data_IF_205835276985
#
_entry.id   IF_205835276985
#
_cell.length_a   1.000
_cell.length_b   1.000
_cell.length_c   1.000
_cell.angle_alpha   90.00
_cell.angle_beta   90.00
_cell.angle_gamma   90.00
#
_symmetry.space_group_name_H-M   'P 1'
#
loop_
_entity.id
_entity.type
_entity.pdbx_description
1 polymer ?
#
# COMPACT_ATOMS: atom_id res chain seq x y z
N UNK A 1 -30.59 -9.35 -3.50
CA UNK A 1 -29.05 -8.75 -3.16
C UNK A 1 -29.57 -7.27 -3.26
N UNK A 2 -28.79 -6.59 -2.32
CA UNK A 2 -28.72 -4.82 -2.82
C UNK A 2 -27.80 -4.57 -3.11
N UNK A 3 -27.44 -3.05 -3.49
CA UNK A 3 -26.78 -2.24 -4.01
C UNK A 3 -26.22 -1.69 -2.68
N UNK A 4 -24.54 -1.64 -2.91
CA UNK A 4 -23.82 -1.97 -1.53
C UNK A 4 -24.14 -0.30 -1.40
N UNK A 5 -23.98 0.38 -0.07
CA UNK A 5 -23.65 1.66 0.59
C UNK A 5 -22.31 2.37 0.09
N UNK A 6 -21.83 1.26 0.33
CA UNK A 6 -20.42 2.23 -0.05
C UNK A 6 -20.29 2.38 -1.78
N UNK A 7 -20.74 1.78 -2.43
CA UNK A 7 -21.15 2.69 -3.68
C UNK A 7 -21.05 3.85 -4.11
N UNK A 8 -20.11 4.62 -5.11
CA UNK A 8 -20.78 5.83 -5.50
C UNK A 8 -20.06 5.84 -7.34
N UNK A 9 -21.36 6.61 -7.95
CA UNK A 9 -21.05 6.99 -9.29
C UNK A 9 -20.44 8.50 -9.30
N UNK A 10 -19.51 8.18 -10.83
CA UNK A 10 -18.89 9.70 -11.24
C UNK A 10 -18.68 9.27 -12.19
N UNK A 11 -19.78 10.69 -12.83
CA UNK A 11 -19.65 11.17 -14.73
C UNK A 11 -18.57 11.24 -14.83
N UNK A 12 -17.96 10.90 -15.80
CA UNK A 12 -16.19 11.23 -16.29
C UNK A 12 -16.67 11.88 -17.28
N UNK A 13 -17.34 11.70 -18.28
CA UNK A 13 -17.81 11.87 -19.85
C UNK A 13 -19.35 12.04 -20.68
N UNK A 14 -19.75 12.53 -21.27
CA UNK A 14 -21.24 12.38 -21.44
C UNK A 14 -21.55 10.91 -22.01
N UNK A 15 -20.26 9.89 -21.94
CA UNK A 15 -21.28 9.15 -22.09
C UNK A 15 -20.68 7.68 -21.35
N UNK A 16 -19.91 8.07 -20.68
CA UNK A 16 -19.13 7.31 -19.52
C UNK A 16 -18.98 8.05 -18.06
N UNK A 17 -19.75 6.93 -17.28
CA UNK A 17 -19.22 7.24 -15.61
C UNK A 17 -18.24 5.93 -14.87
N UNK A 18 -18.09 5.80 -13.68
CA UNK A 18 -17.24 5.25 -12.82
C UNK A 18 -18.29 4.84 -11.74
N UNK A 19 -18.48 3.63 -11.62
CA UNK A 19 -18.95 3.18 -10.45
C UNK A 19 -17.80 2.55 -9.06
N UNK A 20 -17.57 3.34 -8.49
CA UNK A 20 -16.71 3.38 -7.07
C UNK A 20 -16.96 2.45 -6.16
N UNK A 21 -16.68 1.23 -5.51
CA UNK A 21 -16.84 0.97 -4.17
C UNK A 21 -15.38 1.75 -3.01
N UNK A 22 -16.03 2.38 -1.99
CA UNK A 22 -15.14 2.93 -1.07
C UNK A 22 -14.48 2.09 -0.21
N UNK A 23 -15.33 0.58 -0.24
CA UNK A 23 -14.87 -0.12 1.04
C UNK A 23 -14.12 -1.17 0.78
N UNK A 24 -14.05 -1.30 -0.77
CA UNK A 24 -13.40 -2.35 -1.38
C UNK A 24 -12.46 -1.99 -2.83
N UNK A 25 -12.22 -0.41 -2.65
CA UNK A 25 -11.33 -0.14 -3.40
C UNK A 25 -11.74 -0.50 -5.23
N UNK A 26 -12.80 -0.69 -5.51
CA UNK A 26 -12.76 -1.29 -6.37
C UNK A 26 -13.58 -0.37 -7.37
N UNK A 27 -12.94 -0.45 -9.23
CA UNK A 27 -13.73 0.93 -9.63
C UNK A 27 -14.04 0.00 -10.69
N UNK A 28 -15.23 0.53 -11.51
CA UNK A 28 -15.67 -0.29 -12.84
C UNK A 28 -16.17 0.86 -13.75
N UNK A 29 -14.86 0.96 -15.14
CA UNK A 29 -15.69 1.65 -16.26
C UNK A 29 -17.14 1.74 -16.68
N UNK A 30 -18.28 2.15 -16.63
CA UNK A 30 -19.62 1.87 -17.44
C UNK A 30 -19.86 3.11 -18.39
N UNK A 31 -20.67 2.39 -19.65
CA UNK A 31 -21.23 3.26 -20.35
C UNK A 31 -22.55 3.90 -19.85
N UNK A 32 -23.14 4.96 -19.47
CA UNK A 32 -23.84 5.62 -19.35
C UNK A 32 -25.03 5.24 -19.07
N UNK A 33 -25.60 4.12 -19.82
CA UNK A 33 -26.95 3.14 -20.30
C UNK A 33 -26.82 2.26 -19.03
N UNK A 34 -25.70 1.55 -18.37
CA UNK A 34 -25.46 0.76 -17.48
C UNK A 34 -26.02 1.69 -16.36
N UNK A 35 -25.50 2.82 -16.17
CA UNK A 35 -25.18 3.72 -14.89
C UNK A 35 -27.79 3.45 -14.81
N UNK A 36 -28.14 3.81 -16.08
CA UNK A 36 -29.48 4.10 -16.11
C UNK A 36 -29.92 2.56 -15.78
N UNK A 37 -29.27 1.38 -16.24
CA UNK A 37 -30.05 0.25 -15.51
C UNK A 37 -29.61 0.19 -14.17
N UNK A 38 -28.54 0.48 -13.20
CA UNK A 38 -28.45 0.65 -12.11
C UNK A 38 -29.59 0.86 -11.51
N UNK A 39 -29.54 2.73 -12.09
CA UNK A 39 -30.79 3.44 -11.50
C UNK A 39 -32.18 2.60 -11.22
N UNK A 40 -32.32 2.08 -12.55
CA UNK A 40 -33.99 1.60 -12.31
C UNK A 40 -33.26 0.73 -11.58
N UNK A 41 -32.97 -0.66 -11.48
CA UNK A 41 -32.73 -1.75 -10.49
C UNK A 41 -32.17 -1.81 -8.81
N UNK A 42 -31.70 -0.42 -8.65
CA UNK A 42 -31.46 -0.16 -7.61
C UNK A 42 -31.75 -0.48 -6.19
N UNK A 43 -33.27 -0.87 -5.93
CA UNK A 43 -33.56 -1.57 -5.05
C UNK A 43 -34.16 -3.42 -5.00
N UNK A 44 -33.01 -3.21 -6.24
CA UNK A 44 -33.86 -4.84 -6.77
C UNK A 44 -32.64 -5.38 -7.65
N UNK A 45 -31.59 -5.37 -7.48
CA UNK A 45 -29.75 -5.35 -8.28
C UNK A 45 -29.82 -6.88 -8.39
N UNK A 46 -30.10 -7.87 -8.44
CA UNK A 46 -30.51 -8.63 -9.15
C UNK A 46 -30.89 -9.23 -10.30
N UNK A 47 -32.03 -8.42 -10.56
CA UNK A 47 -32.93 -8.11 -11.70
C UNK A 47 -31.48 -7.91 -13.16
N UNK A 48 -30.86 -7.05 -13.01
CA UNK A 48 -29.96 -7.07 -13.63
C UNK A 48 -29.07 -8.50 -14.50
N UNK A 49 -29.25 -9.57 -13.47
CA UNK A 49 -28.31 -10.46 -14.00
C UNK A 49 -29.46 -11.09 -15.38
N UNK A 50 -30.71 -10.83 -15.39
CA UNK A 50 -31.22 -11.47 -16.51
C UNK A 50 -31.25 -10.68 -18.02
N UNK A 51 -30.84 -8.95 -17.98
CA UNK A 51 -31.29 -8.44 -19.27
C UNK A 51 -29.66 -8.49 -19.04
N UNK A 52 -28.32 -8.02 -18.42
CA UNK A 52 -27.34 -8.30 -18.79
C UNK A 52 -26.38 -9.04 -17.89
N UNK A 53 -26.23 -10.29 -17.88
CA UNK A 53 -25.21 -11.73 -16.97
C UNK A 53 -24.05 -10.96 -16.24
N UNK A 54 -23.35 -11.00 -17.93
CA UNK A 54 -21.98 -10.76 -17.48
C UNK A 54 -21.63 -9.34 -16.65
N UNK A 55 -22.28 -8.04 -17.02
CA UNK A 55 -22.34 -6.47 -16.00
C UNK A 55 -22.97 -7.19 -14.78
N UNK A 56 -23.78 -7.91 -14.25
CA UNK A 56 -23.94 -8.45 -13.05
C UNK A 56 -23.51 -8.87 -12.49
N UNK A 57 -22.12 -9.83 -12.87
CA UNK A 57 -21.17 -10.49 -12.61
C UNK A 57 -20.43 -9.57 -12.27
N UNK A 58 -20.13 -8.75 -13.12
CA UNK A 58 -18.77 -7.67 -12.94
C UNK A 58 -18.91 -6.97 -11.47
N UNK A 59 -20.55 -6.34 -11.12
CA UNK A 59 -21.12 -6.06 -9.80
C UNK A 59 -20.60 -6.89 -8.57
N UNK A 60 -20.84 -7.84 -8.71
CA UNK A 60 -20.59 -8.67 -7.38
C UNK A 60 -19.73 -9.19 -7.49
N UNK A 61 -18.40 -9.45 -8.55
CA UNK A 61 -17.21 -9.94 -8.32
C UNK A 61 -16.35 -8.27 -7.86
N UNK A 62 -16.81 -7.19 -7.88
CA UNK A 62 -15.86 -5.84 -7.35
C UNK A 62 -16.65 -5.38 -6.14
N UNK A 63 -17.58 -6.41 -5.19
CA UNK A 63 -18.20 -6.46 -4.15
C UNK A 63 -19.21 -4.64 -4.24
N UNK A 64 -19.95 -4.65 -5.54
CA UNK A 64 -20.99 -3.46 -5.80
C UNK A 64 -22.19 -3.71 -6.13
N UNK A 65 -22.57 -5.26 -6.00
CA UNK A 65 -23.99 -6.18 -5.33
C UNK A 65 -23.63 -7.14 -4.52
N UNK A 66 -24.55 -7.01 -3.29
CA UNK A 66 -24.04 -7.14 -2.25
C UNK A 66 -25.32 -8.74 -1.77
N UNK A 67 -25.13 -10.15 -1.39
CA UNK A 67 -26.08 -10.96 -0.87
C UNK A 67 -26.59 -10.37 0.54
N UNK A 68 -27.61 -10.36 0.31
CA UNK A 68 -28.72 -10.10 1.60
C UNK A 68 -28.58 -10.49 2.73
N UNK A 69 -28.21 -12.09 3.27
CA UNK A 69 -27.70 -12.60 3.88
C UNK A 69 -26.64 -12.33 4.50
N UNK A 70 -25.52 -11.13 3.70
CA UNK A 70 -24.12 -10.33 4.22
C UNK A 70 -24.14 -9.15 4.89
N UNK A 71 -23.84 -9.53 5.99
CA UNK A 71 -23.74 -7.83 7.18
C UNK A 71 -22.40 -7.25 6.43
N UNK A 72 -22.90 -6.47 5.17
CA UNK A 72 -21.45 -5.48 4.80
C UNK A 72 -20.66 -5.15 5.60
N UNK A 73 -21.56 -4.26 6.50
CA UNK A 73 -20.20 -3.42 7.55
C UNK A 73 -19.50 -4.38 8.08
N UNK A 74 -19.89 -5.53 8.92
CA UNK A 74 -19.67 -6.43 9.66
C UNK A 74 -17.86 -6.73 8.55
N UNK A 75 -18.42 -7.28 7.58
CA UNK A 75 -17.21 -7.77 6.57
C UNK A 75 -16.06 -6.69 6.33
N UNK A 76 -16.61 -5.37 6.08
CA UNK A 76 -15.79 -4.28 5.71
C UNK A 76 -15.22 -3.78 7.03
N UNK A 77 -15.76 -4.03 8.24
CA UNK A 77 -15.08 -3.93 9.60
C UNK A 77 -13.89 -5.27 9.61
N UNK A 78 -14.43 -6.23 9.39
CA UNK A 78 -13.51 -7.46 9.71
C UNK A 78 -12.18 -7.26 8.49
N UNK A 79 -12.05 -6.49 7.49
CA UNK A 79 -11.27 -6.25 6.54
C UNK A 79 -10.44 -5.43 6.76
N UNK A 80 -10.77 -4.62 7.35
CA UNK A 80 -10.04 -3.36 8.34
C UNK A 80 -9.53 -3.53 9.71
N UNK A 81 -9.96 -4.42 9.95
CA UNK A 81 -9.18 -4.70 11.44
C UNK A 81 -8.36 -6.18 10.76
N UNK A 82 -8.31 -6.80 9.76
CA UNK A 82 -7.41 -7.30 9.46
C UNK A 82 -6.03 -6.84 8.74
N UNK A 83 -6.48 -6.18 8.30
CA UNK A 83 -5.02 -4.85 7.27
C UNK A 83 -4.20 -4.29 8.77
N UNK A 84 -4.91 -3.65 9.92
CA UNK A 84 -4.67 -3.36 10.85
C UNK A 84 -3.61 -3.66 11.83
N UNK A 85 -3.71 -5.21 12.03
CA UNK A 85 -3.45 -6.12 12.70
C UNK A 85 -2.91 -7.14 11.62
N UNK A 86 -2.36 -6.85 10.69
CA UNK A 86 -1.40 -7.92 9.43
C UNK A 86 0.16 -7.49 10.39
N UNK A 87 0.63 -8.47 10.97
CA UNK A 87 2.49 -8.15 11.56
C UNK A 87 2.87 -9.28 10.60
N UNK A 88 2.32 -9.59 9.38
CA UNK A 88 3.53 -10.54 8.72
C UNK A 88 4.31 -9.80 7.93
N UNK A 89 4.07 -8.38 7.68
CA UNK A 89 4.88 -7.36 7.35
C UNK A 89 5.77 -6.41 7.90
N UNK A 90 6.81 -6.25 8.12
CA UNK A 90 7.34 -5.64 8.53
C UNK A 90 8.27 -4.06 7.71
N UNK A 91 7.41 -3.20 7.61
CA UNK A 91 8.01 -1.84 7.03
C UNK A 91 8.90 -1.08 8.18
N UNK A 92 10.00 -0.67 7.28
CA UNK A 92 11.21 0.14 8.03
C UNK A 92 11.91 1.45 7.12
N UNK A 93 11.28 2.65 7.50
CA UNK A 93 11.92 4.05 7.13
C UNK A 93 13.38 4.32 7.87
N UNK A 94 14.18 4.18 7.26
CA UNK A 94 15.44 4.37 7.08
C UNK A 94 16.08 5.59 7.18
N UNK A 95 16.37 6.59 8.05
CA UNK A 95 17.90 7.37 7.90
C UNK A 95 18.83 6.92 8.02
N UNK A 96 19.58 7.00 7.37
CA UNK A 96 21.20 6.65 7.56
C UNK A 96 21.63 7.73 7.77
N UNK A 97 21.26 9.09 7.23
CA UNK A 97 21.88 10.24 7.50
C UNK A 97 20.73 11.43 7.21
N UNK A 98 21.41 12.43 8.06
CA UNK A 98 20.46 14.05 7.54
C UNK A 98 21.20 14.80 6.89
N UNK A 99 22.36 14.38 6.67
CA UNK A 99 23.04 15.25 5.60
C UNK A 99 22.90 14.70 4.36
N UNK A 100 23.19 15.76 2.99
CA UNK A 100 22.45 16.23 2.04
C UNK A 100 23.66 16.95 1.57
N UNK A 101 23.90 16.29 0.32
CA UNK A 101 24.34 17.18 -1.18
C UNK A 101 23.63 18.25 -1.90
N UNK A 102 22.51 18.61 -1.20
CA UNK A 102 21.52 18.98 -2.19
C UNK A 102 20.72 19.86 -1.12
N UNK A 103 20.45 21.56 -1.30
CA UNK A 103 19.91 21.94 -0.07
C UNK A 103 18.09 22.69 -0.94
N UNK A 104 17.54 22.09 -1.09
CA UNK A 104 16.01 22.01 -1.49
C UNK A 104 15.50 22.87 -0.74
N UNK A 105 14.65 24.01 -1.63
CA UNK A 105 14.02 24.83 -1.14
C UNK A 105 12.58 24.77 -0.85
N UNK A 106 12.06 23.35 -0.60
CA UNK A 106 10.76 23.02 -0.04
C UNK A 106 11.18 21.99 0.68
N UNK A 107 12.91 21.99 1.24
CA UNK A 107 13.09 20.76 1.81
C UNK A 107 12.67 20.62 3.57
N UNK A 108 12.01 20.02 4.72
CA UNK A 108 11.65 20.45 5.98
C UNK A 108 13.04 19.72 6.61
N UNK A 109 13.73 19.15 5.96
CA UNK A 109 15.21 18.71 6.71
C UNK A 109 15.80 19.90 7.22
N UNK A 110 16.40 19.84 8.31
CA UNK A 110 17.66 20.57 9.08
C UNK A 110 18.75 19.98 8.54
N UNK A 111 19.49 20.97 7.14
CA UNK A 111 20.55 19.68 6.49
C UNK A 111 22.11 19.75 7.65
N UNK A 112 21.85 19.49 8.87
CA UNK A 112 22.74 19.05 9.45
C UNK A 112 24.09 18.59 9.09
N UNK A 113 25.12 18.84 8.85
CA UNK A 113 26.40 18.51 8.42
C UNK A 113 26.43 17.19 9.07
N UNK A 114 27.35 16.25 8.57
CA UNK A 114 27.85 14.97 9.18
C UNK A 114 26.57 14.73 10.47
N UNK A 115 25.42 14.35 10.11
CA UNK A 115 24.21 14.01 10.79
C UNK A 115 24.02 12.39 10.55
N UNK A 116 25.26 11.36 10.49
CA UNK A 116 25.00 9.96 10.22
C UNK A 116 24.43 9.77 11.55
N UNK A 117 23.80 8.50 11.06
CA UNK A 117 23.04 6.92 11.65
C UNK A 117 24.89 6.58 12.78
N UNK A 118 24.32 6.33 13.95
CA UNK A 118 25.79 5.33 14.47
C UNK A 118 25.67 4.38 14.43
N UNK A 119 26.61 3.58 14.63
CA UNK A 119 26.95 1.90 14.61
C UNK A 119 26.08 1.19 15.55
N UNK A 120 25.89 2.11 16.86
CA UNK A 120 24.96 1.70 17.53
C UNK A 120 23.78 1.60 16.93
N UNK A 121 22.64 2.72 16.60
CA UNK A 121 21.59 2.88 16.17
C UNK A 121 21.37 1.40 14.59
N UNK A 122 22.84 1.49 13.80
CA UNK A 122 22.58 0.03 12.95
C UNK A 122 22.57 -0.84 13.61
N UNK A 123 22.97 -1.40 14.37
CA UNK A 123 23.00 -2.64 15.35
C UNK A 123 21.89 -3.16 16.19
N UNK A 124 20.67 -2.16 16.64
CA UNK A 124 19.54 -1.80 17.20
C UNK A 124 19.19 -2.16 16.30
N UNK A 125 18.97 -1.51 14.90
CA UNK A 125 18.21 -1.72 13.78
C UNK A 125 18.04 -3.19 13.53
N UNK A 126 19.46 -3.68 13.28
CA UNK A 126 19.52 -5.55 13.18
C UNK A 126 19.22 -6.33 13.66
N UNK A 127 19.14 -5.70 15.07
CA UNK A 127 18.56 -6.66 16.55
C UNK A 127 16.74 -6.36 16.31
N UNK A 128 16.42 -5.35 16.04
CA UNK A 128 14.97 -5.40 16.42
C UNK A 128 14.45 -6.47 15.24
N UNK A 129 15.10 -5.88 13.61
CA UNK A 129 14.53 -6.81 12.40
C UNK A 129 14.62 -8.32 12.62
N UNK A 130 15.60 -9.10 13.42
CA UNK A 130 16.34 -10.41 13.83
C UNK A 130 14.53 -10.87 14.97
N UNK A 131 14.36 -9.79 16.14
CA UNK A 131 13.40 -10.24 17.11
C UNK A 131 11.96 -10.13 16.43
N UNK A 132 11.48 -9.32 15.62
CA UNK A 132 10.58 -9.24 14.73
C UNK A 132 10.05 -10.50 13.69
N UNK A 133 11.29 -10.49 13.13
CA UNK A 133 11.20 -11.83 11.97
C UNK A 133 10.80 -13.52 13.12
N UNK A 134 11.86 -13.50 14.42
CA UNK A 134 11.16 -14.03 15.23
C UNK A 134 9.82 -14.41 15.81
N UNK A 135 9.36 -13.24 16.46
CA UNK A 135 7.62 -12.74 16.32
C UNK A 135 6.65 -13.30 14.98
N UNK A 136 7.70 -14.10 13.74
CA UNK A 136 6.17 -14.23 12.88
C UNK A 136 6.28 -13.38 11.64
N UNK A 137 7.01 -12.26 11.41
CA UNK A 137 6.81 -11.38 10.07
C UNK A 137 7.99 -12.51 9.45
N UNK A 138 6.96 -12.77 7.89
CA UNK A 138 7.26 -12.92 6.92
C UNK A 138 7.86 -12.09 5.59
N UNK A 139 7.62 -10.92 5.67
CA UNK A 139 8.47 -9.75 4.46
C UNK A 139 8.79 -8.93 5.52
N UNK A 140 10.36 -8.59 4.96
CA UNK A 140 10.87 -6.98 5.51
C UNK A 140 11.06 -5.73 4.61
N UNK A 141 10.62 -4.72 4.71
CA UNK A 141 10.75 -3.76 3.88
C UNK A 141 11.61 -2.45 4.42
N UNK A 142 12.43 -2.33 3.95
CA UNK A 142 13.51 -1.19 3.88
C UNK A 142 13.67 -0.21 2.89
N UNK A 143 13.15 0.74 3.91
CA UNK A 143 13.21 2.50 2.77
C UNK A 143 14.20 3.05 3.64
N UNK A 144 15.25 3.17 2.68
CA UNK A 144 16.08 4.55 3.02
C UNK A 144 15.72 5.62 2.50
N UNK A 145 15.91 6.77 3.36
CA UNK A 145 14.94 8.15 3.78
C UNK A 145 16.39 9.24 4.06
N UNK A 146 16.05 10.48 4.42
CA UNK A 146 16.66 11.26 5.10
C UNK A 146 17.05 12.18 4.28
N UNK A 147 18.27 12.39 4.47
CA UNK A 147 19.19 14.05 3.52
C UNK A 147 19.12 13.36 2.58
N UNK A 148 20.78 12.70 1.89
CA UNK A 148 20.70 11.73 1.00
C UNK A 148 21.36 10.15 1.58
N UNK A 149 20.62 9.36 0.86
CA UNK A 149 20.36 8.08 1.90
C UNK A 149 21.83 7.56 0.88
N UNK A 150 22.32 7.68 0.18
CA UNK A 150 23.04 7.15 -0.47
C UNK A 150 24.51 7.63 -0.29
N UNK A 151 24.75 8.59 0.49
CA UNK A 151 25.87 9.34 1.44
C UNK A 151 26.29 8.75 2.24
N UNK A 152 27.46 8.10 2.14
CA UNK A 152 27.86 6.86 3.04
C UNK A 152 27.20 5.35 3.01
N UNK A 153 26.39 5.03 1.75
CA UNK A 153 25.68 3.88 1.39
C UNK A 153 26.55 2.57 2.08
N UNK A 154 28.16 2.72 1.70
CA UNK A 154 28.69 1.50 2.11
C UNK A 154 29.02 1.11 3.75
N UNK A 155 28.91 2.40 4.44
CA UNK A 155 29.51 3.03 5.97
C UNK A 155 27.96 2.53 6.92
N UNK A 156 26.92 2.49 5.89
CA UNK A 156 25.87 2.72 6.41
C UNK A 156 24.25 1.86 5.93
N UNK A 157 23.92 1.98 4.74
CA UNK A 157 22.84 1.24 4.28
C UNK A 157 23.00 -0.37 3.72
N UNK A 158 24.10 -0.27 3.25
CA UNK A 158 24.46 -1.46 2.60
C UNK A 158 24.56 -2.58 3.81
N UNK A 159 25.87 -2.40 5.23
CA UNK A 159 25.81 -3.27 6.22
C UNK A 159 23.84 -3.49 6.78
N UNK A 160 23.09 -2.54 6.57
CA UNK A 160 21.69 -3.24 7.21
C UNK A 160 21.07 -4.26 6.03
N UNK A 161 21.35 -3.73 4.92
CA UNK A 161 20.98 -4.24 3.87
C UNK A 161 21.27 -6.11 3.78
N UNK A 162 22.78 -6.31 4.18
CA UNK A 162 23.50 -7.28 3.70
C UNK A 162 23.09 -8.32 5.52
N UNK A 163 22.92 -7.70 6.65
CA UNK A 163 22.18 -8.19 7.61
C UNK A 163 21.03 -8.66 7.56
N UNK A 164 20.16 -7.51 7.24
CA UNK A 164 18.52 -8.06 7.06
C UNK A 164 18.42 -9.32 5.91
N UNK A 165 19.04 -9.43 4.70
CA UNK A 165 19.17 -10.10 3.75
C UNK A 165 19.42 -11.58 4.41
N UNK A 166 20.51 -11.79 5.59
CA UNK A 166 20.72 -12.66 5.52
C UNK A 166 19.56 -13.15 6.93
N UNK A 167 19.07 -12.66 7.41
CA UNK A 167 17.88 -12.81 8.60
C UNK A 167 16.95 -13.57 7.69
N UNK A 168 16.65 -12.98 6.65
CA UNK A 168 15.85 -13.67 5.72
C UNK A 168 15.69 -14.58 4.80
N UNK A 169 16.68 -14.71 4.42
CA UNK A 169 17.49 -16.00 4.03
C UNK A 169 17.41 -17.09 4.54
N UNK A 170 18.06 -17.05 5.81
CA UNK A 170 17.89 -17.89 7.13
C UNK A 170 16.18 -18.63 7.25
N UNK A 171 15.32 -18.01 6.76
CA UNK A 171 13.99 -18.28 6.82
C UNK A 171 12.93 -18.86 6.13
N UNK A 172 13.72 -18.04 4.60
CA UNK A 172 12.61 -18.46 3.65
C UNK A 172 12.15 -17.12 3.17
N UNK A 173 12.13 -15.88 3.47
CA UNK A 173 11.61 -14.82 3.85
C UNK A 173 11.81 -13.79 2.54
N UNK A 174 11.12 -12.99 2.47
CA UNK A 174 11.51 -11.51 1.67
C UNK A 174 11.85 -10.55 2.28
N UNK A 175 12.82 -9.78 1.09
CA UNK A 175 13.68 -8.62 1.58
C UNK A 175 12.91 -7.80 0.25
N UNK A 176 12.51 -6.32 0.54
CA UNK A 176 12.40 -5.55 -0.36
C UNK A 176 12.97 -4.02 0.32
N UNK A 177 13.36 -3.65 -0.80
CA UNK A 177 14.19 -2.24 -1.05
C UNK A 177 13.99 -1.12 -1.65
N UNK A 178 14.04 0.05 -1.09
CA UNK A 178 13.68 1.32 -1.44
C UNK A 178 14.67 2.05 -1.21
N UNK A 179 14.67 3.39 -2.50
CA UNK A 179 15.46 3.92 -1.94
C UNK A 179 15.08 5.39 -2.26
N UNK A 180 14.72 6.77 -1.60
CA UNK A 180 14.82 8.04 -1.13
C UNK A 180 15.65 8.93 -1.77
N UNK A 181 16.22 8.48 -2.95
CA UNK A 181 17.41 9.64 -3.43
C UNK A 181 17.15 10.87 -3.98
N UNK A 182 18.58 11.64 -4.08
CA UNK A 182 18.17 12.76 -5.36
C UNK A 182 19.06 12.59 -6.04
N UNK A 183 19.22 12.60 -7.33
CA UNK A 183 20.10 12.01 -8.57
C UNK A 183 20.85 12.73 -8.83
N UNK A 184 21.80 13.52 -7.65
CA UNK A 184 23.28 14.35 -7.67
C UNK A 184 24.41 13.04 -7.46
N UNK A 185 23.82 11.36 -6.64
CA UNK A 185 24.77 10.83 -6.21
C UNK A 185 24.90 9.47 -7.20
N UNK A 186 23.76 9.07 -8.06
CA UNK A 186 23.96 7.93 -9.13
C UNK A 186 24.14 8.64 -10.83
N UNK A 187 25.86 8.56 -10.33
CA UNK A 187 26.27 9.12 -11.85
C UNK A 187 26.74 7.66 -12.33
N UNK A 188 27.01 7.17 -13.65
CA UNK A 188 27.23 6.01 -14.02
C UNK A 188 28.58 5.61 -14.19
#
# INVERSE_FOLDING_TARGET
MYWSKYNRIYEISEKESVVFNYAWNKSLLVVNELVDLIKRNINSIDSIRDVHPTFFKALLVNNMAVPDFKDEVLAVKKHILSELYNNEVLRLTINPTLDCNLNCWYCYEKHDKNAYMSERTLLSLVHLVRYQVSKGVRQVQLSFFGGEPLLGFYKRAFPIIESVNRICMERGHWLEIAFYNKWGLVVP
#
